data_IF_304787751253
#
_entry.id   IF_304787751253
#
_cell.length_a   1.000
_cell.length_b   1.000
_cell.length_c   1.000
_cell.angle_alpha   90.00
_cell.angle_beta   90.00
_cell.angle_gamma   90.00
#
_symmetry.space_group_name_H-M   'P 1'
#
loop_
_entity.id
_entity.type
_entity.pdbx_description
1 polymer ?
#
# COMPACT_ATOMS: atom_id res chain seq x y z
N UNK A 1 -14.26 10.26 13.14
CA UNK A 1 -15.74 10.38 12.90
C UNK A 1 -16.21 9.14 13.34
N UNK A 2 -15.75 7.56 12.73
CA UNK A 2 -16.60 6.73 13.18
C UNK A 2 -16.21 6.30 14.52
N UNK A 3 -15.03 6.60 15.19
CA UNK A 3 -15.17 6.50 16.57
C UNK A 3 -16.22 6.85 17.81
N UNK A 4 -16.25 8.30 17.00
CA UNK A 4 -18.00 9.39 17.41
C UNK A 4 -19.17 8.16 17.44
N UNK A 5 -19.50 7.58 16.59
CA UNK A 5 -20.41 7.33 15.97
C UNK A 5 -20.57 5.41 16.11
N UNK A 6 -19.76 4.63 16.37
CA UNK A 6 -19.16 3.38 16.77
C UNK A 6 -20.74 2.91 16.92
N UNK A 7 -21.66 3.19 18.21
CA UNK A 7 -22.78 2.68 18.45
C UNK A 7 -23.92 2.53 17.93
N UNK A 8 -24.07 3.78 17.17
CA UNK A 8 -24.99 3.76 15.92
C UNK A 8 -24.90 3.27 14.59
N UNK A 9 -23.30 2.61 14.07
CA UNK A 9 -23.21 2.51 12.89
C UNK A 9 -22.96 0.71 12.62
N UNK A 10 -23.58 0.32 11.88
CA UNK A 10 -23.78 -1.47 11.85
C UNK A 10 -22.68 -1.67 10.98
N UNK A 11 -22.08 -2.74 12.12
CA UNK A 11 -20.40 -3.66 11.52
C UNK A 11 -20.43 -4.63 10.65
N UNK A 12 -19.89 -5.09 9.57
CA UNK A 12 -18.52 -4.41 8.81
C UNK A 12 -19.16 -2.53 8.11
N UNK A 13 -18.58 -2.06 8.16
CA UNK A 13 -18.98 -0.23 7.53
C UNK A 13 -18.42 -0.01 6.69
N UNK A 14 -18.74 -0.17 5.29
CA UNK A 14 -18.17 -0.18 3.76
C UNK A 14 -18.39 1.64 3.49
N UNK A 15 -17.57 2.65 3.82
CA UNK A 15 -17.65 3.73 3.21
C UNK A 15 -17.03 4.19 1.75
N UNK A 16 -16.91 5.27 1.20
CA UNK A 16 -16.25 5.78 -0.03
C UNK A 16 -16.13 7.85 0.54
N UNK A 17 -15.56 8.41 -0.02
CA UNK A 17 -15.61 9.29 -0.39
C UNK A 17 -15.02 9.77 -2.08
N UNK A 18 -15.21 10.83 -2.74
CA UNK A 18 -14.74 10.97 -3.87
C UNK A 18 -15.07 12.46 -3.44
N UNK A 19 -13.27 13.43 -3.52
CA UNK A 19 -13.53 14.85 -2.97
C UNK A 19 -12.25 15.38 -3.75
N UNK A 20 -11.65 16.56 -3.92
CA UNK A 20 -10.83 17.24 -4.17
C UNK A 20 -9.88 17.41 -2.69
N UNK A 21 -8.69 17.00 -2.82
CA UNK A 21 -7.27 17.01 -1.94
C UNK A 21 -6.75 17.77 -2.28
N UNK A 22 -5.76 18.81 -1.57
CA UNK A 22 -4.84 19.40 -1.37
C UNK A 22 -3.63 18.61 -0.67
N UNK A 23 -2.74 18.85 -1.05
CA UNK A 23 -1.05 18.50 -0.78
C UNK A 23 0.07 18.99 -1.04
N UNK A 24 0.80 19.76 -0.30
CA UNK A 24 1.99 20.85 0.15
C UNK A 24 2.82 19.75 -0.94
N UNK A 25 3.24 19.30 -2.21
CA UNK A 25 3.91 18.79 -2.47
C UNK A 25 5.32 19.25 -3.89
N UNK A 26 6.28 19.39 -4.09
CA UNK A 26 6.98 19.92 -5.14
C UNK A 26 5.71 19.49 -6.68
N UNK A 27 5.61 20.28 -7.30
CA UNK A 27 5.02 19.80 -8.17
C UNK A 27 5.80 19.22 -9.60
N UNK A 28 5.34 17.88 -9.96
CA UNK A 28 6.16 17.58 -11.10
C UNK A 28 5.07 16.77 -12.07
N UNK A 29 5.56 16.30 -13.16
CA UNK A 29 4.75 15.31 -14.22
C UNK A 29 4.11 14.65 -13.39
N UNK A 30 1.96 14.45 -13.71
CA UNK A 30 1.18 13.00 -13.08
C UNK A 30 1.04 13.67 -11.71
N UNK A 31 1.63 14.82 -11.24
CA UNK A 31 1.86 15.12 -9.50
C UNK A 31 1.41 16.44 -9.34
N UNK A 32 0.44 16.98 -9.20
CA UNK A 32 -0.38 18.42 -8.38
C UNK A 32 -0.78 18.52 -7.23
N UNK A 33 -0.51 19.82 -7.42
CA UNK A 33 -0.83 19.84 -5.74
C UNK A 33 -2.26 19.57 -5.03
N UNK A 34 -3.12 19.91 -5.88
CA UNK A 34 -4.86 19.54 -6.14
C UNK A 34 -5.21 18.60 -7.10
N UNK A 35 -6.25 18.22 -6.38
CA UNK A 35 -6.32 16.58 -7.24
C UNK A 35 -7.53 15.87 -6.76
N UNK A 36 -8.47 15.13 -7.67
CA UNK A 36 -9.36 14.35 -7.02
C UNK A 36 -9.30 12.98 -6.62
N UNK A 37 -10.22 12.29 -5.77
CA UNK A 37 -9.12 11.28 -4.98
C UNK A 37 -10.40 10.35 -4.55
N UNK A 38 -10.79 9.13 -5.02
CA UNK A 38 -11.71 8.52 -4.06
C UNK A 38 -11.16 7.54 -3.33
N UNK A 39 -11.68 7.89 -1.60
CA UNK A 39 -11.17 6.78 -0.91
C UNK A 39 -12.37 5.75 -0.63
N UNK A 40 -11.79 4.38 -0.33
CA UNK A 40 -13.09 3.32 -0.07
C UNK A 40 -12.21 3.10 1.40
N UNK A 41 -13.08 2.85 2.25
CA UNK A 41 -12.55 2.14 3.78
C UNK A 41 -13.66 1.40 4.19
N UNK A 42 -12.97 -0.09 4.72
CA UNK A 42 -14.10 -1.05 5.38
C UNK A 42 -13.74 -0.84 6.89
N UNK A 43 -14.65 -1.08 7.48
CA UNK A 43 -14.44 -0.80 9.48
C UNK A 43 -15.21 -2.33 10.11
N UNK A 44 -14.83 -2.62 10.72
CA UNK A 44 -14.87 -3.69 11.63
C UNK A 44 -14.80 -5.14 11.18
N UNK A 45 -14.10 -5.38 9.85
CA UNK A 45 -13.52 -6.56 9.49
C UNK A 45 -12.28 -6.60 9.54
N UNK A 46 -11.85 -7.67 10.33
CA UNK A 46 -10.49 -8.12 10.12
C UNK A 46 -10.19 -9.36 9.71
N UNK A 47 -9.02 -9.35 9.03
CA UNK A 47 -7.81 -10.71 8.34
C UNK A 47 -8.26 -9.92 6.51
N UNK A 48 -8.07 -10.97 5.92
CA UNK A 48 -7.84 -11.18 4.66
C UNK A 48 -8.99 -10.80 4.02
N UNK A 49 -10.12 -11.09 4.08
CA UNK A 49 -11.35 -10.70 3.47
C UNK A 49 -11.43 -9.26 3.44
N UNK A 50 -10.88 -8.60 4.28
CA UNK A 50 -10.64 -7.24 4.14
C UNK A 50 -10.14 -6.42 2.86
N UNK A 51 -8.94 -7.01 3.19
CA UNK A 51 -7.94 -6.87 2.00
C UNK A 51 -8.36 -7.37 0.69
N UNK A 52 -8.59 -8.22 0.60
CA UNK A 52 -9.14 -8.83 -0.42
C UNK A 52 -10.82 -8.15 -1.50
N UNK A 53 -11.98 -7.65 -0.75
CA UNK A 53 -12.35 -6.91 -0.95
C UNK A 53 -12.01 -5.57 -1.66
N UNK A 54 -10.98 -4.96 -0.56
CA UNK A 54 -10.63 -3.76 -1.34
C UNK A 54 -10.03 -3.86 -2.56
N UNK A 55 -8.88 -4.82 -2.41
CA UNK A 55 -8.35 -5.09 -3.81
C UNK A 55 -9.35 -5.43 -4.88
N UNK A 56 -10.03 -6.59 -4.46
CA UNK A 56 -11.02 -6.91 -5.79
C UNK A 56 -11.71 -5.77 -6.49
N UNK A 57 -12.58 -4.59 -5.65
CA UNK A 57 -12.67 -3.39 -5.72
C UNK A 57 -11.69 -2.02 -6.98
N UNK A 58 -10.53 -2.42 -6.57
CA UNK A 58 -9.64 -1.60 -7.03
C UNK A 58 -9.23 -2.07 -8.66
N UNK A 59 -9.24 -3.50 -8.85
CA UNK A 59 -9.25 -4.23 -9.98
C UNK A 59 -10.97 -4.33 -10.97
N UNK A 60 -12.00 -3.98 -10.56
CA UNK A 60 -13.61 -3.67 -10.59
C UNK A 60 -13.68 -2.42 -11.35
N UNK A 61 -12.96 -1.55 -10.32
CA UNK A 61 -12.78 0.40 -11.04
C UNK A 61 -11.67 0.47 -12.11
N UNK A 62 -10.48 -0.43 -12.21
CA UNK A 62 -9.80 -0.45 -13.52
C UNK A 62 -10.71 -0.60 -14.94
N UNK A 63 -11.00 -1.92 -14.81
CA UNK A 63 -12.15 -2.41 -15.66
C UNK A 63 -13.22 -2.04 -15.79
N UNK A 64 -13.66 -1.06 -15.15
CA UNK A 64 -14.45 -0.03 -15.37
C UNK A 64 -14.43 1.07 -16.39
N UNK A 65 -13.19 1.48 -15.74
CA UNK A 65 -12.96 2.52 -17.14
C UNK A 65 -12.18 1.80 -18.08
N UNK A 66 -12.48 0.91 -18.79
CA UNK A 66 -11.69 0.16 -19.94
C UNK A 66 -10.56 -0.57 -19.42
N UNK A 67 -10.21 -0.69 -18.33
CA UNK A 67 -8.60 -1.43 -18.53
C UNK A 67 -9.04 -2.94 -19.13
N UNK A 68 -8.25 -3.72 -19.85
CA UNK A 68 -7.71 -5.15 -19.88
C UNK A 68 -6.80 -5.25 -18.55
N UNK A 69 -6.81 -6.57 -18.68
CA UNK A 69 -6.03 -7.28 -17.48
C UNK A 69 -4.59 -7.17 -17.93
N UNK A 70 -3.82 -7.05 -19.22
CA UNK A 70 -2.48 -6.61 -19.67
C UNK A 70 -2.49 -5.00 -19.75
N UNK A 71 -3.38 -4.11 -19.22
CA UNK A 71 -2.76 -2.66 -18.88
C UNK A 71 -2.42 -2.66 -17.65
N UNK A 72 -2.82 -3.40 -16.90
CA UNK A 72 -2.81 -3.04 -14.99
C UNK A 72 -1.83 -4.48 -14.40
N UNK A 73 -1.40 -4.32 -13.55
CA UNK A 73 -0.99 -5.06 -12.82
C UNK A 73 -0.79 -4.56 -10.88
N UNK A 74 -1.66 -5.47 -10.09
CA UNK A 74 -1.91 -5.47 -8.55
C UNK A 74 -0.42 -6.06 -7.99
N UNK A 75 0.44 -5.20 -7.36
CA UNK A 75 1.51 -6.14 -6.41
C UNK A 75 1.14 -5.38 -5.00
N UNK A 76 0.86 -6.73 -4.57
CA UNK A 76 0.80 -6.91 -3.23
C UNK A 76 1.96 -6.98 -2.74
N UNK A 77 1.69 -6.65 -1.02
CA UNK A 77 2.99 -7.00 -0.11
C UNK A 77 2.33 -7.39 1.28
N UNK A 78 3.21 -7.97 1.85
CA UNK A 78 2.11 -8.58 3.48
C UNK A 78 3.80 -8.06 4.69
N UNK A 79 3.23 -7.58 5.10
CA UNK A 79 4.43 -6.49 6.55
C UNK A 79 4.78 -8.29 6.97
N UNK A 80 3.93 -9.23 7.34
CA UNK A 80 3.90 -10.13 8.51
C UNK A 80 5.19 -11.04 7.47
N UNK A 81 4.77 -11.36 6.36
CA UNK A 81 5.71 -12.42 5.37
C UNK A 81 7.14 -11.92 5.15
N UNK A 82 6.88 -10.38 5.10
CA UNK A 82 8.86 -9.90 4.95
C UNK A 82 9.46 -9.77 6.23
N UNK A 83 8.18 -9.39 7.72
CA UNK A 83 8.97 -9.95 8.70
C UNK A 83 9.64 -11.29 8.87
N UNK A 84 8.96 -12.57 8.49
CA UNK A 84 9.34 -13.50 8.78
C UNK A 84 10.35 -13.84 8.19
N UNK A 85 10.30 -13.44 6.73
CA UNK A 85 11.87 -13.71 5.95
C UNK A 85 12.94 -13.10 6.07
N UNK A 86 12.66 -11.85 6.95
CA UNK A 86 13.49 -11.48 7.37
C UNK A 86 14.75 -12.04 8.74
N UNK A 87 13.49 -12.31 9.69
CA UNK A 87 14.04 -12.81 10.14
C UNK A 87 14.31 -14.53 10.42
N UNK A 88 14.05 -15.36 9.66
CA UNK A 88 13.94 -16.70 9.72
C UNK A 88 14.66 -17.03 8.84
N UNK A 89 14.49 -16.56 7.23
CA UNK A 89 15.36 -17.03 6.43
C UNK A 89 16.84 -16.13 5.95
N UNK A 90 16.94 -14.86 6.57
CA UNK A 90 18.06 -14.09 6.35
C UNK A 90 18.89 -14.34 7.49
N UNK A 91 18.14 -14.36 8.70
CA UNK A 91 18.43 -14.49 9.83
C UNK A 91 19.23 -13.07 10.10
N UNK A 92 18.55 -12.39 10.00
CA UNK A 92 18.51 -10.75 10.14
C UNK A 92 18.16 -10.08 11.52
N UNK A 93 18.79 -9.54 12.52
CA UNK A 93 18.15 -9.27 14.06
C UNK A 93 17.62 -7.77 13.00
N UNK A 94 16.74 -7.70 14.30
CA UNK A 94 15.73 -6.63 13.94
C UNK A 94 16.14 -4.82 13.61
N UNK A 95 17.65 -4.69 14.08
CA UNK A 95 18.28 -3.52 13.22
C UNK A 95 18.46 -3.50 12.06
N UNK A 96 19.22 -4.58 11.40
CA UNK A 96 19.21 -5.01 10.31
C UNK A 96 18.37 -5.59 9.44
N UNK A 97 17.32 -5.71 10.11
CA UNK A 97 16.12 -6.33 9.52
C UNK A 97 14.81 -5.14 9.08
N UNK A 98 15.07 -3.77 9.63
CA UNK A 98 14.68 -2.59 9.41
C UNK A 98 15.54 -1.04 8.56
N UNK A 99 17.07 -1.52 8.28
CA UNK A 99 17.83 -1.18 7.45
C UNK A 99 17.60 -1.89 6.00
N UNK A 100 17.65 -3.34 5.85
CA UNK A 100 17.06 -3.66 4.92
C UNK A 100 15.64 -3.37 4.23
N UNK A 101 14.47 -3.03 5.06
CA UNK A 101 13.65 -2.91 4.44
C UNK A 101 13.49 -1.39 4.08
N UNK A 102 14.20 -0.61 4.46
CA UNK A 102 14.44 0.62 4.08
C UNK A 102 15.68 0.66 2.81
N UNK A 103 15.95 -0.34 2.04
CA UNK A 103 16.64 -0.55 0.92
C UNK A 103 15.77 -0.76 0.08
N UNK A 104 14.89 -1.77 0.43
CA UNK A 104 13.73 -2.37 0.05
C UNK A 104 12.53 -1.56 -0.93
N UNK A 105 12.38 -0.23 -0.16
CA UNK A 105 12.11 0.59 -0.37
C UNK A 105 12.45 1.75 -1.62
N UNK A 106 13.90 1.50 -1.86
CA UNK A 106 14.40 2.36 -2.74
C UNK A 106 14.96 1.40 -3.74
N UNK A 107 14.96 0.23 -3.69
CA UNK A 107 15.04 -1.12 -5.10
C UNK A 107 15.04 -0.37 -6.11
N UNK A 108 13.79 0.31 -6.69
CA UNK A 108 13.26 0.81 -7.67
C UNK A 108 13.68 2.31 -7.96
N UNK A 109 14.68 2.79 -7.17
CA UNK A 109 15.41 4.59 -7.02
C UNK A 109 16.61 4.44 -7.33
N UNK A 110 17.20 3.09 -6.77
CA UNK A 110 19.01 3.12 -7.20
C UNK A 110 19.49 2.02 -8.22
N UNK A 111 20.64 2.07 -8.72
CA UNK A 111 21.01 0.86 -9.83
C UNK A 111 21.05 -0.28 -8.93
N UNK A 112 20.75 -1.41 -9.53
CA UNK A 112 20.78 -2.61 -9.09
C UNK A 112 22.29 -3.07 -8.27
N UNK A 113 23.64 -2.68 -8.56
CA UNK A 113 25.19 -2.74 -8.23
C UNK A 113 25.01 -2.09 -7.01
N UNK A 114 24.42 -0.61 -6.71
CA UNK A 114 24.34 -0.12 -5.53
C UNK A 114 23.30 -0.84 -4.59
N UNK A 115 22.17 -1.32 -5.01
CA UNK A 115 21.43 -2.32 -4.20
C UNK A 115 22.22 -3.02 -3.86
N UNK A 116 23.00 -4.07 -4.33
CA UNK A 116 23.57 -5.11 -3.66
C UNK A 116 24.38 -5.77 -2.90
N UNK A 117 25.42 -3.81 -3.20
CA UNK A 117 26.51 -3.73 -2.10
C UNK A 117 25.81 -3.29 -0.72
N UNK A 118 24.80 -2.45 -0.23
CA UNK A 118 24.28 -1.97 0.43
C UNK A 118 23.22 -3.21 1.32
N UNK A 119 22.73 -4.13 0.34
CA UNK A 119 22.57 -5.29 0.67
C UNK A 119 23.81 -6.09 1.81
N UNK A 120 24.95 -6.17 1.12
CA UNK A 120 26.15 -6.68 1.81
C UNK A 120 26.57 -6.45 3.40
N UNK A 121 26.56 -4.78 3.23
CA UNK A 121 26.70 -4.30 4.26
C UNK A 121 25.96 -3.99 5.13
N UNK A 122 24.47 -4.93 5.09
CA UNK A 122 23.68 -4.91 6.40
C UNK A 122 23.79 -6.14 6.96
#
# INVERSE_FOLDING_TARGET
MIAARAQETPFPARWYSIAQFMRYERPQRGREREFWQLNCDVFGLDGALAEAEIIGMGVDIMRAFGATDDMFVVRINNRKIIDYMMAHYLGLDAVQAQLMMKLFDRKNKIAPESFRDQAIDI
#
